data_IF_456635089325
#
_entry.id   IF_456635089325
#
_cell.length_a   1.000
_cell.length_b   1.000
_cell.length_c   1.000
_cell.angle_alpha   90.00
_cell.angle_beta   90.00
_cell.angle_gamma   90.00
#
_symmetry.space_group_name_H-M   'P 1'
#
loop_
_entity.id
_entity.type
_entity.pdbx_description
1 polymer ?
#
# COMPACT_ATOMS: atom_id res chain seq x y z
N UNK A 1 0.73 55.42 -21.02
CA UNK A 1 1.62 55.31 -22.13
C UNK A 1 2.84 54.21 -21.48
N UNK A 2 3.27 53.11 -21.98
CA UNK A 2 3.88 51.68 -21.44
C UNK A 2 2.87 51.55 -20.36
N UNK A 3 3.26 49.68 -20.16
CA UNK A 3 3.21 48.91 -21.38
C UNK A 3 2.26 47.51 -20.59
N UNK A 4 1.43 47.39 -21.35
CA UNK A 4 1.38 45.68 -22.44
C UNK A 4 1.87 44.87 -22.12
N UNK A 5 2.28 44.85 -20.38
CA UNK A 5 2.67 43.05 -19.91
C UNK A 5 1.71 42.30 -18.85
N UNK A 6 0.50 42.98 -18.69
CA UNK A 6 -0.45 42.38 -17.58
C UNK A 6 -1.15 41.79 -18.09
N UNK A 7 -1.39 41.50 -19.84
CA UNK A 7 -2.03 41.37 -20.99
C UNK A 7 -2.23 40.03 -21.64
N UNK A 8 -0.80 39.52 -20.93
CA UNK A 8 -0.46 37.89 -20.92
C UNK A 8 -0.02 36.78 -20.46
N UNK A 9 -1.04 36.93 -18.96
CA UNK A 9 -1.35 35.72 -18.45
C UNK A 9 -2.53 35.01 -18.13
N UNK A 10 -3.44 35.54 -18.85
CA UNK A 10 -4.92 34.99 -19.16
C UNK A 10 -5.16 33.83 -20.07
N UNK A 11 -4.17 33.31 -20.68
CA UNK A 11 -4.18 32.56 -21.94
C UNK A 11 -3.01 31.29 -21.60
N UNK A 12 -3.61 29.98 -21.31
CA UNK A 12 -3.13 28.32 -21.73
C UNK A 12 -1.95 28.19 -20.17
N UNK A 13 -2.46 27.76 -19.31
CA UNK A 13 -2.36 26.53 -18.14
C UNK A 13 -3.43 25.64 -17.79
N UNK A 14 -4.18 25.49 -18.66
CA UNK A 14 -4.71 24.19 -18.49
C UNK A 14 -4.17 22.86 -18.24
N UNK A 15 -3.64 22.93 -17.26
CA UNK A 15 -2.98 21.30 -16.64
C UNK A 15 -4.18 20.78 -15.64
N UNK A 16 -4.71 19.56 -16.29
CA UNK A 16 -5.32 18.40 -16.01
C UNK A 16 -4.24 18.01 -14.51
N UNK A 17 -5.25 18.78 -13.48
CA UNK A 17 -5.22 18.46 -12.07
C UNK A 17 -6.21 17.09 -12.33
N UNK A 18 -5.37 15.72 -11.99
CA UNK A 18 -6.18 14.69 -11.97
C UNK A 18 -7.81 14.88 -11.13
N UNK A 19 -8.61 13.60 -11.18
CA UNK A 19 -9.72 13.11 -10.88
C UNK A 19 -9.94 13.12 -9.12
N UNK A 20 -9.18 13.58 -8.69
CA UNK A 20 -8.94 13.15 -7.41
C UNK A 20 -9.68 13.82 -5.82
N UNK A 21 -11.01 14.61 -7.04
CA UNK A 21 -12.30 14.80 -5.78
C UNK A 21 -13.77 14.58 -6.36
N UNK A 22 -13.96 13.76 -7.14
CA UNK A 22 -15.22 13.75 -7.80
C UNK A 22 -15.77 12.92 -6.72
N UNK A 23 -15.73 12.24 -5.85
CA UNK A 23 -16.60 11.44 -5.12
C UNK A 23 -15.82 11.73 -3.64
N UNK A 24 -16.58 12.52 -2.27
CA UNK A 24 -16.25 12.07 -0.85
C UNK A 24 -16.56 10.50 -0.57
N UNK A 25 -15.73 9.88 0.07
CA UNK A 25 -15.88 8.16 0.39
C UNK A 25 -17.04 7.72 0.48
N UNK A 26 -17.84 8.63 1.72
CA UNK A 26 -19.17 8.11 1.84
C UNK A 26 -20.08 8.49 0.64
N UNK A 27 -20.12 8.83 -0.32
CA UNK A 27 -20.98 8.91 -1.50
C UNK A 27 -20.23 8.06 -2.34
N UNK A 28 -19.11 8.11 -2.68
CA UNK A 28 -18.55 6.58 -3.39
C UNK A 28 -18.91 5.70 -3.00
N UNK A 29 -18.95 5.25 -1.89
CA UNK A 29 -19.66 4.11 -0.96
C UNK A 29 -21.01 3.63 -1.04
N UNK A 30 -21.75 4.46 -1.19
CA UNK A 30 -23.29 4.83 -1.29
C UNK A 30 -23.31 4.11 -2.47
N UNK A 31 -22.97 4.93 -3.89
CA UNK A 31 -23.18 4.74 -5.16
C UNK A 31 -22.82 3.00 -5.51
N UNK A 32 -21.86 2.45 -5.16
CA UNK A 32 -21.00 1.51 -4.95
C UNK A 32 -21.93 0.33 -4.59
N UNK A 33 -22.36 1.09 -3.50
CA UNK A 33 -23.91 -0.26 -2.84
C UNK A 33 -24.80 -0.18 -3.76
N UNK A 34 -25.41 0.57 -4.58
CA UNK A 34 -26.21 0.50 -6.14
C UNK A 34 -25.20 -0.19 -6.57
N UNK A 35 -24.25 -0.75 -7.15
CA UNK A 35 -23.87 -1.49 -8.23
C UNK A 35 -23.09 -1.03 -9.44
N UNK A 36 -23.27 0.44 -9.30
CA UNK A 36 -23.12 1.49 -10.38
C UNK A 36 -21.54 1.07 -10.47
N UNK A 37 -21.64 0.81 -12.06
CA UNK A 37 -20.54 0.97 -13.11
C UNK A 37 -19.51 1.94 -12.77
N UNK A 38 -19.46 2.97 -12.81
CA UNK A 38 -18.48 3.75 -12.58
C UNK A 38 -18.06 4.14 -11.12
N UNK A 39 -19.03 3.83 -10.19
CA UNK A 39 -18.75 3.80 -8.76
C UNK A 39 -17.85 2.67 -8.17
N UNK A 40 -17.90 1.30 -8.84
CA UNK A 40 -17.18 0.60 -8.85
C UNK A 40 -16.13 0.42 -9.52
N UNK A 41 -15.31 1.12 -10.86
CA UNK A 41 -14.54 1.33 -11.20
C UNK A 41 -13.93 2.29 -10.68
N UNK A 42 -14.48 3.18 -10.30
CA UNK A 42 -13.81 4.32 -8.89
C UNK A 42 -12.72 3.86 -7.86
N UNK A 43 -13.90 3.07 -7.46
CA UNK A 43 -13.32 2.53 -5.80
C UNK A 43 -12.16 1.23 -6.58
N UNK A 44 -12.20 0.94 -6.82
CA UNK A 44 -11.38 -0.23 -7.52
C UNK A 44 -10.04 0.52 -8.09
N UNK A 45 -9.66 1.84 -8.75
CA UNK A 45 -8.83 2.27 -8.99
C UNK A 45 -8.45 3.27 -8.30
N UNK A 46 -8.98 3.62 -7.28
CA UNK A 46 -8.62 3.91 -6.15
C UNK A 46 -7.73 3.60 -5.19
N UNK A 47 -8.43 2.46 -4.99
CA UNK A 47 -7.68 1.64 -3.87
C UNK A 47 -6.78 0.48 -4.17
N UNK A 48 -6.92 -0.02 -5.51
CA UNK A 48 -5.98 -1.25 -5.89
C UNK A 48 -4.15 -1.06 -5.80
N UNK A 49 -3.46 0.23 -6.23
CA UNK A 49 -2.48 0.19 -5.94
C UNK A 49 -2.21 -0.14 -4.30
N UNK A 50 -2.51 0.71 -3.25
CA UNK A 50 -2.51 0.74 -1.88
C UNK A 50 -2.60 -0.89 -1.56
N UNK A 51 -3.57 -1.58 -2.46
CA UNK A 51 -4.42 -2.76 -1.75
C UNK A 51 -3.21 -4.00 -2.04
N UNK A 52 -2.32 -3.31 -3.37
CA UNK A 52 -1.54 -4.62 -3.88
C UNK A 52 -0.02 -4.18 -3.38
N UNK A 53 0.17 -3.39 -3.00
CA UNK A 53 1.48 -3.07 -2.43
C UNK A 53 1.45 -3.46 -1.08
N UNK A 54 0.27 -3.18 -0.47
CA UNK A 54 0.12 -3.94 1.16
C UNK A 54 0.22 -5.22 0.95
N UNK A 55 -0.53 -5.96 0.01
CA UNK A 55 0.15 -7.36 -0.32
C UNK A 55 1.07 -8.15 -0.55
N UNK A 56 1.90 -7.26 -1.90
CA UNK A 56 3.16 -7.19 -2.30
C UNK A 56 4.26 -7.22 -1.46
N UNK A 57 4.04 -6.35 -0.47
CA UNK A 57 5.16 -6.62 0.68
C UNK A 57 5.33 -7.52 1.47
N UNK A 58 4.60 -8.81 1.39
CA UNK A 58 4.24 -9.81 2.20
C UNK A 58 4.62 -11.43 1.51
N UNK A 59 4.11 -11.38 0.22
CA UNK A 59 4.18 -12.05 -0.09
C UNK A 59 5.39 -12.50 -1.24
N UNK A 60 5.52 -13.29 -1.71
CA UNK A 60 7.15 -13.88 -2.58
C UNK A 60 7.02 -13.72 -3.76
N UNK A 61 6.11 -13.87 -4.63
CA UNK A 61 5.89 -13.59 -6.23
C UNK A 61 4.33 -12.51 -6.43
N UNK A 62 4.68 -11.90 -7.65
CA UNK A 62 3.98 -11.06 -8.33
C UNK A 62 2.23 -11.60 -8.50
N UNK A 63 2.57 -13.01 -9.05
CA UNK A 63 1.18 -13.24 -9.43
C UNK A 63 -0.09 -13.68 -8.46
N UNK A 64 0.82 -14.08 -7.19
CA UNK A 64 0.30 -14.44 -5.81
C UNK A 64 -0.25 -13.00 -5.42
N UNK A 65 0.93 -12.06 -5.61
CA UNK A 65 -0.46 -10.04 -4.95
C UNK A 65 -1.22 -9.93 -5.89
N UNK A 66 -1.11 -10.31 -7.37
CA UNK A 66 -2.55 -10.28 -8.31
C UNK A 66 -3.38 -10.94 -8.12
N UNK A 67 -3.12 -12.17 -7.59
CA UNK A 67 -4.27 -12.70 -7.35
C UNK A 67 -5.02 -12.64 -5.96
N UNK A 68 -4.30 -12.32 -5.33
CA UNK A 68 -4.61 -12.09 -3.58
C UNK A 68 -5.67 -10.40 -3.57
N UNK A 69 -4.31 -9.72 -4.58
CA UNK A 69 -5.54 -8.24 -4.54
C UNK A 69 -6.96 -8.69 -5.29
N UNK A 70 -6.81 -9.36 -6.58
CA UNK A 70 -8.09 -9.47 -7.10
C UNK A 70 -9.15 -10.58 -5.75
N UNK A 71 -8.73 -11.31 -4.98
CA UNK A 71 -9.49 -11.90 -4.21
C UNK A 71 -10.45 -10.59 -3.26
N UNK A 72 -9.46 -9.71 -2.66
CA UNK A 72 -9.87 -8.61 -2.15
C UNK A 72 -11.45 -8.08 -2.45
N UNK A 73 -11.33 -7.35 -3.95
CA UNK A 73 -11.84 -7.05 -4.88
C UNK A 73 -13.55 -7.48 -4.73
N UNK A 74 -13.48 -9.17 -5.42
CA UNK A 74 -14.03 -9.79 -5.33
C UNK A 74 -15.47 -9.71 -4.08
N UNK A 75 -14.59 -9.83 -2.89
CA UNK A 75 -15.23 -10.04 -1.74
C UNK A 75 -15.38 -9.02 -1.90
N UNK A 76 -15.11 -7.28 -2.26
CA UNK A 76 -16.04 -6.00 -1.86
C UNK A 76 -17.41 -6.06 -2.35
N UNK A 77 -16.99 -6.24 -3.80
CA UNK A 77 -18.66 -6.85 -4.75
C UNK A 77 -19.14 -7.74 -4.20
N UNK A 78 -19.09 -9.26 -3.62
CA UNK A 78 -19.84 -10.15 -2.80
C UNK A 78 -20.22 -9.28 -1.17
N UNK A 79 -19.77 -8.36 -0.33
CA UNK A 79 -20.55 -7.74 0.41
C UNK A 79 -21.01 -6.74 0.06
N UNK A 80 -21.26 -6.08 -0.88
CA UNK A 80 -21.87 -5.04 -1.75
C UNK A 80 -23.51 -6.07 -2.57
N UNK A 81 -23.36 -6.67 -2.93
CA UNK A 81 -24.61 -7.40 -3.67
C UNK A 81 -25.36 -8.16 -2.20
N UNK A 82 -24.67 -8.30 -1.23
CA UNK A 82 -25.02 -8.80 0.20
C UNK A 82 -25.29 -7.53 0.79
N UNK A 83 -25.40 -6.70 0.78
CA UNK A 83 -25.26 -5.84 1.45
C UNK A 83 -24.71 -5.93 2.87
N UNK A 84 -23.32 -6.39 2.90
CA UNK A 84 -22.52 -6.90 4.04
C UNK A 84 -21.35 -5.51 4.29
N UNK A 85 -21.16 -5.06 3.51
CA UNK A 85 -20.24 -3.97 3.25
C UNK A 85 -20.47 -2.81 3.92
N UNK A 86 -19.47 -2.55 5.17
CA UNK A 86 -19.95 -1.66 6.61
C UNK A 86 -20.01 -0.26 5.73
N UNK A 87 -20.52 0.50 6.83
CA UNK A 87 -21.35 1.88 6.73
C UNK A 87 -20.76 2.89 6.67
N UNK A 88 -19.37 2.78 6.92
CA UNK A 88 -18.48 4.29 7.04
C UNK A 88 -17.53 4.68 6.46
N UNK A 89 -16.58 3.25 6.48
CA UNK A 89 -15.19 3.78 5.79
C UNK A 89 -14.94 2.53 4.79
N UNK A 90 -14.84 2.75 3.39
CA UNK A 90 -14.59 1.94 2.65
C UNK A 90 -12.68 1.40 2.73
N UNK A 91 -11.97 2.10 2.64
CA UNK A 91 -10.62 2.07 3.31
C UNK A 91 -10.42 0.95 4.33
N UNK A 92 -10.37 1.40 5.60
CA UNK A 92 -10.83 0.44 6.46
C UNK A 92 -10.71 -0.98 6.46
N UNK A 93 -12.14 -1.25 5.46
CA UNK A 93 -12.85 -2.14 5.54
C UNK A 93 -11.87 -3.23 3.99
N UNK A 94 -11.47 -2.62 3.50
CA UNK A 94 -10.59 -3.33 2.37
C UNK A 94 -8.99 -3.54 3.01
N UNK A 95 -8.23 -2.85 4.03
CA UNK A 95 -7.79 -2.93 4.49
C UNK A 95 -7.79 -4.49 5.57
N UNK A 96 -8.94 -4.42 6.13
CA UNK A 96 -9.72 -5.67 7.02
C UNK A 96 -9.57 -6.85 6.14
N UNK A 97 -10.16 -6.83 4.92
CA UNK A 97 -10.37 -7.33 3.96
C UNK A 97 -9.24 -8.88 3.74
N UNK A 98 -8.16 -7.23 3.01
CA UNK A 98 -6.78 -8.07 2.92
C UNK A 98 -5.86 -8.26 3.90
N UNK A 99 -6.01 -8.16 4.70
CA UNK A 99 -5.49 -8.56 6.16
C UNK A 99 -5.52 -10.00 6.15
N UNK A 100 -7.01 -10.07 6.27
CA UNK A 100 -8.27 -11.72 6.18
C UNK A 100 -7.39 -12.26 5.47
N UNK A 101 -7.49 -11.64 4.14
CA UNK A 101 -7.36 -12.69 2.76
C UNK A 101 -5.55 -12.90 2.95
N UNK A 102 -4.99 -12.18 3.22
CA UNK A 102 -3.39 -12.85 3.31
C UNK A 102 -3.01 -14.09 4.62
N UNK A 103 -3.83 -13.74 5.72
CA UNK A 103 -3.93 -14.88 7.00
C UNK A 103 -4.26 -16.05 6.51
N UNK A 104 -5.66 -15.91 5.41
CA UNK A 104 -6.01 -17.12 4.93
C UNK A 104 -4.95 -18.05 3.99
N UNK A 105 -4.46 -17.01 3.09
CA UNK A 105 -3.17 -17.65 2.52
C UNK A 105 -1.91 -17.87 3.19
N UNK A 106 -1.38 -17.07 4.54
CA UNK A 106 -0.98 -18.40 4.86
C UNK A 106 -0.92 -19.57 5.81
N UNK A 107 -2.41 -19.56 6.40
CA UNK A 107 -3.35 -20.57 7.00
C UNK A 107 -3.13 -22.03 6.08
N UNK A 108 -3.66 -21.72 4.68
CA UNK A 108 -3.05 -22.88 3.72
C UNK A 108 -2.16 -23.21 3.69
N UNK A 109 -1.03 -22.36 3.63
CA UNK A 109 0.21 -22.60 3.32
C UNK A 109 1.18 -23.28 4.79
N UNK A 110 0.04 -22.67 5.73
CA UNK A 110 1.40 -23.00 7.06
C UNK A 110 1.07 -24.53 7.21
N UNK A 111 0.13 -25.27 6.44
CA UNK A 111 -0.25 -26.64 6.71
C UNK A 111 0.85 -27.78 5.83
N UNK A 112 1.88 -26.83 5.12
CA UNK A 112 2.23 -27.38 3.68
C UNK A 112 3.81 -27.38 4.02
N UNK A 113 4.52 -26.11 5.08
CA UNK A 113 5.84 -25.81 5.38
C UNK A 113 5.65 -24.27 6.73
N UNK A 114 6.66 -25.23 7.25
CA UNK A 114 7.56 -24.17 8.41
C UNK A 114 9.01 -23.55 8.17
N UNK A 115 9.40 -22.53 8.13
CA UNK A 115 10.94 -22.22 8.35
C UNK A 115 10.85 -20.73 9.02
N UNK A 116 11.35 -20.08 10.03
CA UNK A 116 11.60 -19.30 10.37
C UNK A 116 13.27 -18.70 10.02
N UNK A 117 13.81 -17.41 10.18
CA UNK A 117 14.82 -17.06 10.51
C UNK A 117 15.20 -15.40 10.75
N UNK A 118 15.43 -15.03 11.69
CA UNK A 118 16.26 -13.89 11.98
C UNK A 118 17.45 -12.81 12.03
N UNK A 119 17.49 -11.59 11.54
CA UNK A 119 18.87 -10.76 11.79
C UNK A 119 18.87 -9.59 11.55
N UNK A 120 19.70 -8.90 12.78
CA UNK A 120 19.98 -7.53 13.02
C UNK A 120 20.93 -6.91 12.36
N UNK A 121 20.49 -5.54 11.92
CA UNK A 121 21.91 -4.54 10.96
C UNK A 121 21.46 -3.11 11.45
N UNK A 122 22.38 -2.50 11.42
CA UNK A 122 22.35 -1.37 12.13
C UNK A 122 21.41 -0.19 10.81
N UNK A 123 21.31 1.02 11.58
CA UNK A 123 20.05 2.05 10.84
C UNK A 123 20.98 3.36 10.56
N UNK A 124 21.08 3.75 9.33
CA UNK A 124 21.49 4.94 8.52
C UNK A 124 20.59 6.00 8.12
N UNK A 125 20.17 7.22 8.81
CA UNK A 125 19.17 8.19 8.64
C UNK A 125 19.53 9.02 7.08
N UNK A 126 18.69 8.40 5.93
CA UNK A 126 18.71 8.94 4.44
C UNK A 126 17.14 9.14 4.58
N UNK A 127 16.83 10.22 3.48
CA UNK A 127 15.52 10.83 3.35
C UNK A 127 14.52 9.33 3.29
N UNK A 128 13.66 8.95 4.21
CA UNK A 128 12.40 8.08 4.22
C UNK A 128 11.94 7.96 2.52
N UNK A 129 11.28 9.21 2.61
CA UNK A 129 10.24 9.04 1.83
C UNK A 129 10.76 8.72 -0.23
N UNK A 130 12.22 9.08 -0.53
CA UNK A 130 12.41 9.05 -1.42
C UNK A 130 13.19 7.46 -1.69
N UNK A 131 14.01 7.23 -0.58
CA UNK A 131 14.50 5.46 -1.09
C UNK A 131 13.09 4.40 -0.79
N UNK A 132 11.77 4.72 -0.26
CA UNK A 132 11.00 4.38 -0.90
C UNK A 132 10.02 3.99 -2.14
N UNK A 133 10.10 5.24 -2.31
CA UNK A 133 9.74 5.20 -4.16
C UNK A 133 10.36 4.38 -4.92
N UNK A 134 11.43 4.51 -4.36
CA UNK A 134 13.11 3.63 -5.56
C UNK A 134 12.12 2.18 -5.20
N UNK A 135 12.42 1.84 -3.49
CA UNK A 135 11.53 0.15 -3.44
C UNK A 135 10.46 0.26 -4.17
N UNK A 136 9.32 0.67 -3.90
CA UNK A 136 8.56 0.51 -4.93
C UNK A 136 8.04 0.73 -6.62
N UNK A 137 9.72 0.50 -6.95
CA UNK A 137 9.49 0.75 -8.64
C UNK A 137 10.59 -0.73 -8.58
N UNK A 138 10.93 -0.99 -7.68
CA UNK A 138 12.60 -2.01 -8.40
C UNK A 138 11.74 -3.47 -8.62
N UNK A 139 12.39 -3.69 -10.19
CA UNK A 139 11.47 -5.23 -10.60
C UNK A 139 11.86 -6.54 -9.40
N UNK A 140 12.92 -5.88 -8.61
CA UNK A 140 13.11 -7.10 -7.22
C UNK A 140 12.28 -6.62 -5.98
N UNK A 141 11.55 -6.40 -6.29
CA UNK A 141 10.90 -5.85 -4.74
C UNK A 141 10.43 -7.41 -4.27
N UNK A 142 10.54 -8.17 -4.48
CA UNK A 142 10.25 -10.17 -3.86
C UNK A 142 11.69 -10.33 -2.63
N UNK A 143 12.05 -9.93 -3.81
CA UNK A 143 13.96 -10.64 -4.04
C UNK A 143 14.44 -9.50 -2.28
N UNK A 144 14.01 -8.09 -2.34
CA UNK A 144 14.58 -7.43 -1.68
C UNK A 144 13.50 -8.04 -0.45
N UNK A 145 12.18 -7.82 -0.19
CA UNK A 145 11.29 -8.14 0.66
C UNK A 145 11.76 -9.38 1.49
N UNK A 146 12.00 -9.97 0.71
CA UNK A 146 12.08 -11.78 1.10
C UNK A 146 13.62 -11.97 2.48
N UNK A 147 14.24 -10.89 2.22
CA UNK A 147 15.21 -10.76 3.10
C UNK A 147 15.21 -10.11 4.56
N UNK A 148 13.96 -9.31 4.72
CA UNK A 148 13.47 -8.49 5.78
C UNK A 148 12.71 -9.50 6.76
N UNK A 149 12.82 -9.12 8.24
CA UNK A 149 12.01 -9.36 8.84
C UNK A 149 11.09 -9.24 8.68
N UNK A 150 9.91 -10.12 9.46
CA UNK A 150 8.42 -10.05 9.60
C UNK A 150 8.01 -8.74 9.62
N UNK A 151 8.38 -8.53 11.59
CA UNK A 151 8.57 -7.05 11.64
C UNK A 151 8.59 -5.86 10.66
N UNK A 152 9.74 -6.05 10.02
CA UNK A 152 10.45 -5.11 9.32
C UNK A 152 9.22 -4.77 7.62
N UNK A 153 9.08 -6.26 7.39
CA UNK A 153 7.87 -6.08 6.21
C UNK A 153 6.83 -5.74 6.77
N UNK A 154 6.24 -6.04 7.64
CA UNK A 154 4.90 -5.09 8.40
C UNK A 154 5.16 -3.96 7.95
N UNK A 155 5.14 -3.44 8.63
CA UNK A 155 6.26 -1.80 8.91
C UNK A 155 6.15 -1.00 7.73
N UNK A 156 6.59 -1.81 6.65
CA UNK A 156 6.98 -1.25 5.27
C UNK A 156 5.07 -1.67 4.81
N UNK A 157 4.53 -2.43 4.57
CA UNK A 157 3.19 -2.57 4.19
C UNK A 157 2.08 -1.83 4.88
N UNK A 158 2.48 -1.49 5.68
CA UNK A 158 1.68 -0.62 6.82
C UNK A 158 1.46 0.62 6.57
N UNK A 159 2.91 1.52 6.29
CA UNK A 159 3.46 2.48 6.69
C UNK A 159 2.99 3.37 5.11
N UNK A 160 4.11 2.18 4.08
CA UNK A 160 3.65 2.75 2.34
C UNK A 160 2.81 2.22 1.31
N UNK A 161 2.70 0.35 2.01
CA UNK A 161 1.83 -0.17 0.99
C UNK A 161 0.43 0.58 1.35
N UNK A 162 -0.07 0.55 2.45
CA UNK A 162 -1.42 0.78 2.63
C UNK A 162 -1.86 2.12 3.27
N UNK A 163 -0.30 2.93 3.76
CA UNK A 163 -0.23 4.29 4.26
C UNK A 163 -0.84 4.73 5.03
N UNK A 164 -1.01 4.25 6.09
CA UNK A 164 -1.56 3.92 7.60
C UNK A 164 -0.46 4.93 8.60
N UNK A 165 -1.12 6.00 9.30
CA UNK A 165 -0.22 6.62 10.35
C UNK A 165 0.55 5.84 11.48
N UNK A 166 1.89 6.58 11.39
CA UNK A 166 2.27 5.81 12.64
C UNK A 166 1.55 5.33 13.81
N UNK A 167 0.86 6.06 14.56
CA UNK A 167 0.01 6.06 15.24
C UNK A 167 -0.93 4.69 15.16
N UNK A 168 -1.79 4.52 14.03
CA UNK A 168 -2.23 3.00 13.31
C UNK A 168 -1.29 2.02 13.33
N UNK A 169 -0.41 2.08 12.66
CA UNK A 169 0.34 1.20 12.48
C UNK A 169 0.99 0.73 14.12
N UNK A 170 1.21 1.16 14.93
CA UNK A 170 1.43 1.14 16.59
C UNK A 170 0.74 0.45 17.15
N UNK A 171 -0.94 0.85 16.59
CA UNK A 171 -1.82 0.21 17.51
C UNK A 171 -2.37 -1.04 16.55
N UNK A 172 -2.10 -1.16 15.35
CA UNK A 172 -2.29 -2.96 14.45
C UNK A 172 -0.92 -3.87 14.52
N UNK A 173 0.23 -3.44 15.12
CA UNK A 173 1.38 -4.10 15.46
C UNK A 173 0.78 -4.46 17.14
N UNK A 174 0.65 -3.65 17.52
CA UNK A 174 0.60 -4.07 19.24
C UNK A 174 2.36 -3.37 19.64
N UNK A 175 2.45 -1.99 19.42
CA UNK A 175 4.12 -1.44 19.98
C UNK A 175 3.50 -0.32 19.86
N UNK A 176 4.41 0.65 20.74
CA UNK A 176 4.49 2.11 20.60
C UNK A 176 5.07 2.76 19.56
N UNK A 177 4.39 3.85 19.43
CA UNK A 177 4.70 4.67 18.49
C UNK A 177 6.28 5.31 18.02
N UNK A 178 7.13 4.95 19.16
CA UNK A 178 8.87 5.26 18.91
C UNK A 178 9.25 3.77 18.36
N UNK A 179 8.60 2.59 19.15
CA UNK A 179 8.89 1.16 18.46
C UNK A 179 8.83 1.23 16.77
N UNK A 180 8.10 2.04 16.35
CA UNK A 180 7.47 2.01 14.67
C UNK A 180 8.00 2.63 14.23
N UNK A 181 8.35 3.98 14.57
CA UNK A 181 9.47 5.21 14.12
C UNK A 181 11.12 3.87 14.09
N UNK A 182 11.36 3.55 15.34
CA UNK A 182 12.29 2.73 15.02
C UNK A 182 12.79 1.56 13.85
N UNK A 183 11.42 0.94 14.03
CA UNK A 183 11.56 0.09 13.06
C UNK A 183 12.03 0.07 11.81
N UNK A 184 10.66 1.14 11.38
CA UNK A 184 10.39 1.82 9.87
C UNK A 184 11.81 2.20 9.49
N UNK A 185 12.56 3.01 10.45
CA UNK A 185 14.11 3.59 9.56
C UNK A 185 15.15 2.20 9.66
N UNK A 186 14.73 1.14 10.24
CA UNK A 186 15.75 -0.26 10.36
C UNK A 186 15.14 -1.09 9.23
N UNK A 187 13.44 -1.03 8.68
CA UNK A 187 13.41 -2.01 7.40
C UNK A 187 13.86 -0.85 6.00
N UNK A 188 14.02 0.23 6.12
CA UNK A 188 14.67 1.47 5.10
C UNK A 188 15.74 1.09 5.05
N UNK A 189 16.45 1.01 6.20
CA UNK A 189 17.89 0.84 5.91
C UNK A 189 18.54 -1.07 5.57
N UNK A 190 17.76 -1.73 5.38
CA UNK A 190 17.84 -3.21 5.53
C UNK A 190 17.29 -3.14 3.90
N UNK A 191 16.36 -2.78 3.48
CA UNK A 191 16.28 -2.54 1.87
C UNK A 191 17.04 -1.42 1.25
N UNK A 192 17.68 -0.56 1.81
CA UNK A 192 18.49 0.34 0.79
C UNK A 192 20.16 -0.37 0.72
N UNK A 193 20.00 -1.33 1.57
CA UNK A 193 20.98 -2.31 1.96
C UNK A 193 21.05 -3.26 0.56
N UNK A 194 20.26 -3.74 0.55
CA UNK A 194 20.12 -4.87 -0.32
C UNK A 194 19.89 -4.15 -1.22
N UNK A 195 19.17 -3.14 -2.08
CA UNK A 195 19.27 -2.49 -3.08
C UNK A 195 20.51 -2.62 -3.98
N UNK A 196 21.55 -1.63 -3.06
CA UNK A 196 22.91 -1.66 -3.27
C UNK A 196 23.82 -2.73 -3.49
N UNK A 197 23.17 -3.93 -2.61
CA UNK A 197 24.32 -4.60 -3.21
C UNK A 197 23.78 -5.77 -4.37
N UNK A 198 22.31 -5.69 -4.80
CA UNK A 198 21.78 -6.02 -6.63
C UNK A 198 22.72 -5.23 -7.25
N UNK A 199 22.46 -3.97 -6.98
CA UNK A 199 23.07 -3.08 -7.92
C UNK A 199 24.13 -3.34 -8.15
N UNK A 200 25.27 -3.75 -7.03
CA UNK A 200 26.65 -3.87 -7.64
C UNK A 200 27.09 -5.25 -8.07
N UNK A 201 25.86 -6.35 -8.33
CA UNK A 201 25.73 -7.27 -9.06
C UNK A 201 25.25 -7.71 -10.57
N UNK A 202 24.58 -6.38 -10.86
CA UNK A 202 24.66 -6.42 -12.19
C UNK A 202 25.66 -5.20 -13.39
#
# INVERSE_FOLDING_TARGET
>A
MLSQETKLYNEGIHLEMGNDFMYDEMTLLHQARSLDQDALAEVHNRYYDSIYRYIAFRVNDAPTAEDLTSEVFLRLLNALRDHTAPQNTLRGWLFGVASYVLKEHYRSKKRDSFTLLHEDIPADEQSVDQQVGEILQSENLQAIMSGLTDDQQNVLALRFGFGLPIREVAQTMGKSEGSIKMLQVRAISAVSQRIMLQGALA
#
